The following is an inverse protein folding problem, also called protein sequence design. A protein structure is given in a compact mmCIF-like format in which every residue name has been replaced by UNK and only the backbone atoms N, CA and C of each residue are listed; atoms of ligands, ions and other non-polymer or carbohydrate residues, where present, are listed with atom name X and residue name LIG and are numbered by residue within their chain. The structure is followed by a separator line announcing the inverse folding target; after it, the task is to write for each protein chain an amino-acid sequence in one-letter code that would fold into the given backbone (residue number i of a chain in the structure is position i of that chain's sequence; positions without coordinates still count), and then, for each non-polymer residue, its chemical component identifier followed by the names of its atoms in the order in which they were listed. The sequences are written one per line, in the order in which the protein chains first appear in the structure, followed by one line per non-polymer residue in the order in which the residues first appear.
data_IF_140601271770
#
_entry.id   IF_140601271770
#
_cell.length_a   1.000
_cell.length_b   1.000
_cell.length_c   1.000
_cell.angle_alpha   90.00
_cell.angle_beta   90.00
_cell.angle_gamma   90.00
#
_symmetry.space_group_name_H-M   'P 1'
#
loop_
_entity.id
_entity.type
_entity.pdbx_description
1 polymer ?
#
# COMPACT_ATOMS: atom_id res chain seq x y z
N UNK A 1 -2.25 1.77 -9.68
CA UNK A 1 -2.11 0.60 -10.53
C UNK A 1 -0.27 0.39 -10.58
N UNK A 2 0.16 1.37 -10.97
CA UNK A 2 1.66 1.55 -10.97
C UNK A 2 2.39 1.09 -9.64
N UNK A 3 1.84 1.68 -8.46
CA UNK A 3 2.44 1.45 -7.30
C UNK A 3 2.66 0.24 -6.58
N UNK A 4 1.74 -1.11 -7.19
CA UNK A 4 1.53 -1.82 -6.73
C UNK A 4 2.10 -3.46 -7.76
N UNK A 5 2.54 -2.73 -8.36
CA UNK A 5 3.53 -3.96 -9.77
C UNK A 5 2.14 -5.20 -9.94
N UNK A 6 1.12 -4.59 -10.07
CA UNK A 6 -0.25 -5.47 -10.34
C UNK A 6 -1.00 -5.01 -11.86
N UNK A 7 -1.96 -6.08 -12.15
CA UNK A 7 -3.11 -5.76 -13.28
C UNK A 7 -4.15 -6.40 -13.10
N UNK A 8 -5.47 -5.84 -13.08
CA UNK A 8 -6.44 -6.19 -13.08
C UNK A 8 -7.11 -5.97 -11.40
N UNK A 9 -8.11 -7.22 -10.98
CA UNK A 9 -8.79 -7.12 -9.81
C UNK A 9 -8.32 -8.51 -9.12
N UNK A 10 -8.01 -9.42 -10.35
CA UNK A 10 -7.47 -11.00 -9.67
C UNK A 10 -6.29 -11.11 -10.71
N UNK A 11 -5.98 -10.83 -12.22
CA UNK A 11 -5.14 -10.94 -12.78
C UNK A 11 -5.42 -9.85 -13.99
N UNK A 12 -4.97 -10.07 -15.24
CA UNK A 12 -4.99 -9.50 -16.73
C UNK A 12 -6.24 -9.88 -17.22
N UNK A 13 -6.66 -10.91 -17.35
CA UNK A 13 -8.14 -11.89 -18.05
C UNK A 13 -8.93 -11.11 -17.79
N UNK A 14 -9.02 -10.33 -16.48
CA UNK A 14 -10.06 -9.48 -16.26
C UNK A 14 -10.40 -8.66 -16.81
N UNK A 15 -9.28 -8.26 -17.82
CA UNK A 15 -9.85 -7.48 -19.22
C UNK A 15 -10.31 -8.12 -20.06
N UNK A 16 -10.17 -9.39 -20.63
CA UNK A 16 -10.80 -9.89 -21.81
C UNK A 16 -11.78 -10.03 -21.47
N UNK A 17 -13.02 -9.94 -21.48
CA UNK A 17 -14.84 -9.96 -21.48
C UNK A 17 -14.90 -8.29 -20.51
N UNK A 18 -13.71 -7.51 -20.58
CA UNK A 18 -13.96 -6.05 -19.79
C UNK A 18 -14.77 -5.09 -21.31
N UNK A 19 -15.17 -4.02 -20.75
CA UNK A 19 -15.45 -2.79 -21.38
C UNK A 19 -14.14 -2.19 -22.24
N UNK A 20 -12.68 -2.82 -22.05
CA UNK A 20 -11.63 -2.18 -21.83
C UNK A 20 -11.47 -2.25 -23.56
N UNK A 21 -10.60 -1.03 -23.97
CA UNK A 21 -10.48 -0.20 -25.03
C UNK A 21 -8.98 -0.71 -25.55
N UNK A 22 -9.16 -1.43 -26.51
CA UNK A 22 -8.02 -2.15 -27.15
C UNK A 22 -6.76 -1.21 -27.54
N UNK A 23 -7.58 -0.11 -28.00
CA UNK A 23 -6.72 1.36 -28.32
C UNK A 23 -6.51 2.31 -27.30
N UNK A 24 -5.41 3.18 -26.96
CA UNK A 24 -4.99 3.64 -25.53
C UNK A 24 -4.02 4.30 -26.33
N UNK A 25 -3.95 5.26 -25.36
CA UNK A 25 -3.34 6.53 -25.52
C UNK A 25 -2.10 6.82 -24.38
N UNK A 26 -0.69 6.75 -24.28
CA UNK A 26 0.42 6.60 -23.12
C UNK A 26 1.36 7.59 -23.83
N UNK A 27 1.60 8.37 -22.49
CA UNK A 27 2.71 9.20 -22.88
C UNK A 27 3.66 9.18 -24.24
N UNK A 28 2.44 10.28 -24.70
CA UNK A 28 2.70 10.94 -26.21
C UNK A 28 2.86 9.24 -27.36
N UNK A 29 2.25 8.61 -27.21
CA UNK A 29 2.60 7.41 -27.65
C UNK A 29 0.99 6.51 -27.85
N UNK A 30 0.55 5.83 -29.21
CA UNK A 30 -0.54 5.43 -29.26
C UNK A 30 -0.53 3.71 -29.23
N UNK A 31 -1.14 2.87 -28.78
CA UNK A 31 -1.40 2.10 -28.25
C UNK A 31 -2.34 1.11 -29.64
N UNK A 32 -2.13 0.57 -30.33
CA UNK A 32 -3.47 -0.50 -31.07
C UNK A 32 -3.63 -1.97 -30.61
N UNK A 33 -4.66 -2.44 -30.27
CA UNK A 33 -4.87 -3.67 -30.73
C UNK A 33 -4.14 -4.73 -29.05
N UNK A 34 -3.90 -3.63 -27.69
CA UNK A 34 -3.44 -4.18 -26.67
C UNK A 34 -4.10 -5.43 -25.62
N UNK A 35 -3.70 -6.27 -25.42
CA UNK A 35 -4.79 -7.42 -24.96
C UNK A 35 -5.21 -6.95 -23.63
N UNK A 36 -4.09 -6.24 -22.93
CA UNK A 36 -4.24 -5.37 -21.63
C UNK A 36 -4.09 -4.03 -21.47
N UNK A 37 -4.98 -3.49 -20.08
CA UNK A 37 -4.03 -2.09 -20.70
C UNK A 37 -2.46 -1.79 -20.60
N UNK A 38 -1.99 -0.96 -20.74
CA UNK A 38 -0.82 -0.74 -20.54
C UNK A 38 0.32 -0.22 -19.11
N UNK A 39 -0.93 -0.12 -18.43
CA UNK A 39 -0.62 0.03 -16.83
C UNK A 39 -0.36 -0.88 -16.17
N UNK A 40 -0.65 -2.21 -16.96
CA UNK A 40 -0.21 -3.66 -16.60
C UNK A 40 1.15 -3.85 -17.17
N UNK A 41 1.96 -2.98 -17.97
CA UNK A 41 3.48 -3.10 -17.85
C UNK A 41 4.21 -2.44 -16.99
N UNK A 42 5.43 -3.24 -17.16
CA UNK A 42 6.61 -3.05 -15.87
C UNK A 42 6.93 -1.33 -16.10
N UNK A 43 6.99 -0.64 -15.41
CA UNK A 43 6.82 0.94 -15.26
C UNK A 43 8.29 0.81 -14.48
N UNK A 44 9.08 2.22 -15.00
CA UNK A 44 10.51 3.03 -13.81
C UNK A 44 9.75 3.93 -13.11
N UNK A 45 10.01 3.87 -12.38
CA UNK A 45 9.90 5.24 -10.93
C UNK A 45 9.39 6.50 -11.55
N UNK A 46 9.67 6.81 -12.82
CA UNK A 46 9.05 7.95 -13.41
C UNK A 46 8.04 7.91 -14.30
N UNK A 47 7.29 6.52 -13.98
CA UNK A 47 6.02 5.62 -14.72
C UNK A 47 6.30 5.81 -16.11
N UNK A 48 7.11 5.74 -16.85
CA UNK A 48 7.71 5.58 -18.14
C UNK A 48 7.53 3.75 -18.50
N UNK A 49 7.35 3.23 -19.38
CA UNK A 49 7.34 1.45 -19.96
C UNK A 49 8.59 1.39 -19.80
N UNK A 50 8.65 0.31 -19.26
CA UNK A 50 10.64 -0.30 -19.04
C UNK A 50 10.61 -1.11 -20.30
N UNK A 51 9.65 -2.00 -20.96
CA UNK A 51 10.06 -2.61 -21.76
C UNK A 51 9.29 -2.57 -23.24
N UNK A 52 9.26 -1.43 -24.29
CA UNK A 52 8.45 -0.99 -25.32
C UNK A 52 8.03 -2.44 -25.68
N UNK A 53 8.25 -4.00 -26.26
CA UNK A 53 7.52 -4.94 -26.55
C UNK A 53 6.05 -5.79 -25.72
N UNK A 54 6.48 -4.75 -24.53
CA UNK A 54 4.74 -5.02 -23.68
C UNK A 54 3.43 -5.04 -24.64
N UNK A 55 3.56 -3.84 -25.10
CA UNK A 55 2.25 -3.64 -25.62
C UNK A 55 2.16 -5.15 -26.69
N UNK A 56 3.02 -5.41 -27.31
CA UNK A 56 2.50 -6.15 -28.33
C UNK A 56 2.28 -8.04 -28.19
N UNK A 57 3.47 -7.91 -26.72
CA UNK A 57 2.98 -9.40 -25.82
C UNK A 57 3.22 -9.52 -24.52
N UNK A 58 2.53 -9.44 -23.32
CA UNK A 58 2.21 -9.56 -22.48
C UNK A 58 3.07 -10.78 -21.65
N UNK A 59 4.15 -10.36 -20.90
CA UNK A 59 4.76 -11.85 -20.34
C UNK A 59 5.30 -11.84 -18.84
N UNK A 60 5.77 -12.57 -18.06
CA UNK A 60 6.24 -12.87 -16.87
C UNK A 60 7.37 -11.43 -17.07
N UNK A 61 8.41 -11.43 -17.44
CA UNK A 61 9.34 -10.78 -17.75
C UNK A 61 9.23 -9.15 -17.95
N UNK A 62 7.95 -8.36 -18.75
CA UNK A 62 7.81 -7.44 -19.18
C UNK A 62 6.74 -6.67 -19.02
N UNK A 63 5.48 -7.45 -17.97
CA UNK A 63 4.52 -6.94 -17.03
C UNK A 63 4.20 -7.75 -16.03
N UNK A 64 3.06 -7.28 -15.35
CA UNK A 64 2.21 -7.92 -13.89
C UNK A 64 1.08 -8.27 -14.60
N UNK A 65 0.75 -8.92 -15.55
CA UNK A 65 -0.36 -9.00 -15.94
C UNK A 65 -1.04 -10.64 -15.11
N UNK A 66 -0.14 -11.42 -14.77
CA UNK A 66 -0.16 -12.36 -13.87
C UNK A 66 -0.61 -12.27 -12.20
N UNK A 67 -0.52 -10.53 -12.09
CA UNK A 67 -0.27 -10.62 -10.05
C UNK A 67 -1.85 -9.50 -10.56
N UNK A 68 -2.45 -10.33 -9.64
CA UNK A 68 -3.52 -9.08 -9.21
C UNK A 68 -3.52 -8.24 -8.02
N UNK A 69 -4.17 -6.82 -8.75
CA UNK A 69 -4.13 -5.70 -7.63
C UNK A 69 -5.07 -5.82 -6.28
N UNK A 70 -5.65 -7.23 -6.10
CA UNK A 70 -6.77 -6.69 -4.97
C UNK A 70 -5.34 -7.63 -3.89
N UNK A 71 -4.60 -8.55 -4.42
CA UNK A 71 -3.86 -9.31 -3.35
C UNK A 71 -2.81 -8.56 -2.90
N UNK A 72 -2.18 -7.71 -3.36
CA UNK A 72 -1.14 -6.32 -3.00
C UNK A 72 -1.66 -5.74 -2.22
N UNK A 73 -3.45 -4.72 -2.49
CA UNK A 73 -4.03 -3.71 -2.18
C UNK A 73 -4.34 -4.51 -0.37
N UNK A 74 -4.70 -5.76 -0.47
CA UNK A 74 -5.29 -6.53 0.95
C UNK A 74 -3.52 -6.87 1.75
N UNK A 75 -2.65 -6.81 1.50
CA UNK A 75 -1.61 -6.80 2.15
C UNK A 75 -0.71 -5.44 2.37
N UNK A 76 -1.08 -4.77 1.49
CA UNK A 76 -0.63 -3.50 2.32
C UNK A 76 -2.16 -2.92 3.07
N UNK A 77 -3.21 -2.95 2.85
CA UNK A 77 -4.06 -2.84 4.20
C UNK A 77 -3.62 -3.23 5.11
N UNK A 78 -3.53 -4.81 5.54
CA UNK A 78 -2.79 -5.68 6.81
C UNK A 78 -2.09 -4.79 7.43
N UNK A 79 -1.16 -4.57 6.55
CA UNK A 79 0.53 -4.14 7.17
C UNK A 79 0.23 -2.67 8.02
N UNK A 80 -1.30 -1.68 7.17
CA UNK A 80 -1.73 -0.64 7.69
C UNK A 80 -2.11 -0.88 9.04
N UNK A 81 -2.99 -1.87 9.14
CA UNK A 81 -4.18 -2.39 10.24
C UNK A 81 -3.12 -2.34 11.73
N UNK A 82 -2.29 -2.97 11.41
CA UNK A 82 -1.18 -3.75 12.32
C UNK A 82 -0.46 -2.48 12.60
N UNK A 83 -0.19 -1.68 11.70
CA UNK A 83 0.82 -0.61 12.04
C UNK A 83 0.14 0.63 13.14
N UNK A 84 -1.02 0.59 12.33
CA UNK A 84 -1.72 1.51 12.88
C UNK A 84 -2.45 1.16 14.64
N UNK A 85 -2.51 -0.48 14.61
CA UNK A 85 -3.16 -0.68 16.40
C UNK A 85 -1.61 -0.40 16.93
N UNK A 86 -0.62 -0.76 16.42
CA UNK A 86 0.34 -0.91 17.62
C UNK A 86 1.13 0.73 18.11
N UNK A 87 0.48 1.69 16.77
CA UNK A 87 0.74 3.38 17.29
C UNK A 87 -0.65 3.75 18.58
N UNK A 88 -1.56 2.95 18.20
CA UNK A 88 -2.85 3.34 18.99
C UNK A 88 -2.16 3.26 20.41
N UNK A 89 -1.82 1.40 20.81
CA UNK A 89 -1.72 0.81 22.00
C UNK A 89 -0.43 1.30 22.53
N UNK A 90 0.24 2.16 21.55
CA UNK A 90 1.69 3.00 22.15
C UNK A 90 1.22 4.32 23.04
N UNK A 91 0.13 4.67 21.95
CA UNK A 91 0.12 6.48 22.45
C UNK A 91 -0.61 6.21 23.89
N UNK A 92 -1.98 5.57 23.99
CA UNK A 92 -2.71 5.23 25.24
C UNK A 92 -1.48 4.54 26.16
N UNK A 93 -0.90 3.37 25.80
CA UNK A 93 -0.03 3.18 26.73
C UNK A 93 1.32 4.17 28.02
N UNK A 94 1.51 4.78 27.02
CA UNK A 94 2.46 6.60 27.42
C UNK A 94 1.27 7.44 27.98
N UNK A 95 0.10 7.46 27.76
CA UNK A 95 -0.74 8.43 28.09
C UNK A 95 -1.12 7.98 29.67
N UNK A 96 -1.49 6.36 30.10
CA UNK A 96 -1.39 5.83 31.47
C UNK A 96 0.15 5.96 32.27
N UNK A 97 0.80 5.97 31.81
CA UNK A 97 2.21 6.00 32.44
C UNK A 97 2.21 7.29 32.83
N UNK A 98 2.37 8.49 31.82
CA UNK A 98 2.47 9.90 32.12
C UNK A 98 1.09 10.61 33.64
N UNK A 99 0.01 9.93 33.16
CA UNK A 99 -1.12 10.10 34.23
C UNK A 99 -0.54 9.61 35.80
N UNK A 100 -0.12 8.33 35.76
CA UNK A 100 0.19 7.50 36.78
C UNK A 100 1.45 7.99 37.14
N UNK A 101 2.42 8.42 36.92
CA UNK A 101 3.41 9.27 37.73
C UNK A 101 3.03 10.66 38.20
N UNK A 102 2.34 11.51 37.67
CA UNK A 102 1.76 12.90 38.11
C UNK A 102 0.89 12.38 39.70
N UNK A 103 -0.10 10.80 39.10
CA UNK A 103 -0.89 10.72 40.56
C UNK A 103 0.65 10.51 41.95
N UNK A 104 1.21 9.81 41.45
CA UNK A 104 2.81 9.27 42.60
C UNK A 104 3.21 10.40 43.42
N UNK A 105 3.97 11.63 42.25
CA UNK A 105 3.68 12.52 42.80
C UNK A 105 2.91 13.82 43.87
N UNK A 106 1.35 13.63 43.81
CA UNK A 106 0.80 13.97 44.39
C UNK A 106 0.33 13.23 46.01
N UNK A 107 0.75 11.70 46.02
CA UNK A 107 1.40 11.38 47.88
C UNK A 107 1.76 12.29 48.44
N UNK A 108 1.34 13.03 49.18
CA UNK A 108 2.31 13.47 49.90
C UNK A 108 3.40 13.04 51.01
N UNK A 109 4.76 13.15 50.59
CA UNK A 109 5.98 12.79 51.86
C UNK A 109 5.10 12.89 53.00
N UNK A 110 5.17 11.86 53.89
CA UNK A 110 4.61 11.83 55.04
C UNK A 110 5.86 12.55 55.61
N UNK A 111 5.40 13.63 55.99
CA UNK A 111 6.14 14.51 56.92
C UNK A 111 6.23 13.43 57.81
N UNK A 112 7.74 12.82 58.44
CA UNK A 112 7.99 12.83 59.80
C UNK A 112 8.22 13.50 60.52
N UNK A 113 6.40 13.84 61.50
CA UNK A 113 6.05 14.67 62.73
C UNK A 113 6.87 13.44 63.57
N UNK A 114 7.93 13.80 64.48
CA UNK A 114 8.14 13.53 65.63
C UNK A 114 8.56 14.47 66.96
N UNK A 115 7.42 14.41 67.03
CA UNK A 115 6.87 15.54 68.60
C UNK A 115 7.82 14.31 69.85
N UNK A 116 9.25 14.89 69.98
CA UNK A 116 8.96 14.98 71.90
C UNK A 116 10.61 15.74 71.90
#
# INVERSE_FOLDING_TARGET
MPLFSCCGFTNGDDFENSRFTRNDFYQNKEYQDIQYPITCCQLYSNFSIKYPTCSISFNKLNSNFQTGCWDKLNEFILVIRHTMMLVIVGKIGILFILSGLSSLEIIPRKETFVYA
#
